data_IF_388908066102
#
_entry.id   IF_388908066102
#
_cell.length_a   1.000
_cell.length_b   1.000
_cell.length_c   1.000
_cell.angle_alpha   90.00
_cell.angle_beta   90.00
_cell.angle_gamma   90.00
#
_symmetry.space_group_name_H-M   'P 1'
#
loop_
_entity.id
_entity.type
_entity.pdbx_description
1 polymer ?
2 non-polymer ?
3 water ?
#
# COMPACT_ATOMS: atom_id res chain seq x y z
N UNK A 24 1.79 18.58 -24.33
CA UNK A 24 2.83 17.59 -24.55
C UNK A 24 3.66 17.32 -23.31
N UNK A 25 4.37 16.19 -23.31
CA UNK A 25 5.22 15.79 -22.20
C UNK A 25 6.65 16.25 -22.48
N UNK A 26 7.20 17.05 -21.57
CA UNK A 26 8.57 17.49 -21.70
C UNK A 26 9.54 16.32 -21.51
N UNK A 27 10.76 16.50 -22.00
CA UNK A 27 11.77 15.45 -21.87
C UNK A 27 12.10 15.17 -20.42
N UNK A 28 12.11 16.21 -19.58
CA UNK A 28 12.35 16.01 -18.16
C UNK A 28 11.21 15.28 -17.48
N UNK A 29 9.99 15.41 -18.02
CA UNK A 29 8.86 14.66 -17.49
C UNK A 29 8.87 13.21 -17.96
N UNK A 30 9.29 12.98 -19.21
CA UNK A 30 9.41 11.62 -19.71
C UNK A 30 10.52 10.86 -18.99
N UNK A 31 11.58 11.56 -18.60
CA UNK A 31 12.65 10.91 -17.83
C UNK A 31 12.20 10.58 -16.42
N UNK A 32 11.34 11.42 -15.83
CA UNK A 32 10.82 11.16 -14.49
C UNK A 32 10.00 9.88 -14.47
N UNK A 33 9.09 9.73 -15.44
CA UNK A 33 8.25 8.54 -15.50
C UNK A 33 9.10 7.30 -15.79
N UNK A 34 10.09 7.43 -16.68
CA UNK A 34 10.93 6.29 -17.02
C UNK A 34 11.71 5.79 -15.83
N UNK A 35 12.23 6.70 -14.99
CA UNK A 35 12.97 6.28 -13.82
C UNK A 35 12.04 5.68 -12.76
N UNK A 36 10.81 6.20 -12.65
CA UNK A 36 9.85 5.62 -11.72
C UNK A 36 9.39 4.25 -12.21
N UNK A 37 9.13 4.11 -13.51
CA UNK A 37 8.69 2.83 -14.05
C UNK A 37 9.82 1.80 -13.98
N UNK A 38 11.06 2.22 -14.24
CA UNK A 38 12.19 1.32 -14.09
C UNK A 38 12.40 0.94 -12.63
N UNK A 39 12.15 1.88 -11.72
CA UNK A 39 12.24 1.57 -10.30
C UNK A 39 11.17 0.56 -9.89
N UNK A 40 9.97 0.68 -10.47
CA UNK A 40 8.89 -0.23 -10.12
C UNK A 40 9.13 -1.61 -10.69
N UNK A 41 9.67 -1.69 -11.91
CA UNK A 41 9.92 -2.98 -12.54
C UNK A 41 10.97 -3.79 -11.78
N UNK A 42 11.96 -3.11 -11.20
CA UNK A 42 13.07 -3.79 -10.53
C UNK A 42 12.77 -4.17 -9.08
N UNK A 43 11.73 -3.58 -8.48
CA UNK A 43 11.47 -3.80 -7.06
C UNK A 43 10.06 -4.29 -6.75
N UNK A 44 9.24 -4.54 -7.78
CA UNK A 44 7.88 -5.05 -7.57
C UNK A 44 7.79 -6.43 -8.22
N UNK A 45 7.80 -7.47 -7.39
CA UNK A 45 7.60 -8.84 -7.84
C UNK A 45 6.10 -9.08 -7.93
N UNK A 46 5.53 -8.79 -9.11
CA UNK A 46 4.10 -8.91 -9.31
C UNK A 46 3.60 -10.35 -9.15
N UNK A 47 4.48 -11.33 -9.36
CA UNK A 47 4.10 -12.73 -9.23
C UNK A 47 4.31 -13.28 -7.82
N UNK A 48 4.91 -12.49 -6.92
CA UNK A 48 5.18 -12.90 -5.55
C UNK A 48 5.99 -14.19 -5.50
N UNK A 49 6.88 -14.38 -6.47
CA UNK A 49 7.63 -15.63 -6.58
C UNK A 49 8.66 -15.79 -5.47
N UNK A 50 9.08 -14.70 -4.82
CA UNK A 50 10.07 -14.75 -3.76
C UNK A 50 9.46 -14.62 -2.37
N UNK A 51 8.16 -14.84 -2.25
CA UNK A 51 7.47 -14.78 -0.96
C UNK A 51 7.26 -16.22 -0.48
N UNK A 52 8.23 -16.74 0.25
CA UNK A 52 8.20 -18.10 0.78
C UNK A 52 8.55 -18.06 2.26
N UNK A 53 8.47 -19.23 2.89
CA UNK A 53 8.78 -19.40 4.31
C UNK A 53 7.97 -18.46 5.19
N UNK A 54 6.70 -18.26 4.82
CA UNK A 54 5.80 -17.41 5.58
C UNK A 54 4.92 -18.26 6.50
N UNK A 55 4.54 -17.67 7.62
CA UNK A 55 3.67 -18.37 8.56
C UNK A 55 2.23 -18.39 8.04
N UNK A 56 1.45 -19.32 8.57
CA UNK A 56 0.07 -19.51 8.18
C UNK A 56 -0.77 -19.72 9.42
N UNK A 57 -2.07 -19.43 9.36
CA UNK A 57 -2.95 -19.67 10.51
C UNK A 57 -2.89 -21.14 10.94
N UNK A 58 -2.91 -21.36 12.25
CA UNK A 58 -2.74 -22.68 12.83
C UNK A 58 -3.70 -23.73 12.31
N UNK A 59 -3.25 -24.99 12.31
CA UNK A 59 -4.06 -26.10 11.83
C UNK A 59 -5.13 -26.46 12.86
N UNK A 78 -16.96 -0.64 29.61
CA UNK A 78 -17.47 0.45 28.76
C UNK A 78 -16.50 0.68 27.59
N UNK A 79 -15.92 1.88 27.49
CA UNK A 79 -14.98 2.18 26.40
C UNK A 79 -13.67 1.42 26.61
N UNK A 80 -12.77 1.52 25.62
CA UNK A 80 -11.49 0.76 25.57
C UNK A 80 -11.78 -0.72 25.31
N UNK A 81 -12.62 -1.34 26.13
CA UNK A 81 -13.23 -2.65 25.78
C UNK A 81 -13.85 -2.54 24.40
N UNK A 82 -14.55 -1.44 24.13
CA UNK A 82 -15.27 -1.21 22.86
C UNK A 82 -14.25 -1.04 21.73
N UNK A 83 -13.15 -0.37 22.02
CA UNK A 83 -12.05 -0.15 21.03
C UNK A 83 -11.31 -1.46 20.84
N UNK A 84 -11.03 -2.19 21.92
CA UNK A 84 -10.34 -3.46 21.73
C UNK A 84 -11.17 -4.38 20.86
N UNK A 85 -12.48 -4.44 21.10
CA UNK A 85 -13.35 -5.27 20.28
C UNK A 85 -13.45 -4.73 18.85
N UNK A 86 -13.41 -3.40 18.69
CA UNK A 86 -13.51 -2.83 17.35
C UNK A 86 -12.21 -3.00 16.57
N UNK A 87 -11.07 -2.89 17.25
CA UNK A 87 -9.79 -3.05 16.57
C UNK A 87 -9.56 -4.50 16.15
N UNK A 88 -10.10 -5.45 16.89
CA UNK A 88 -9.93 -6.87 16.60
C UNK A 88 -11.12 -7.43 15.83
N UNK A 89 -11.56 -6.71 14.79
CA UNK A 89 -12.71 -7.12 13.99
C UNK A 89 -12.28 -7.85 12.73
N UNK A 90 -11.58 -7.16 11.82
CA UNK A 90 -11.05 -7.72 10.58
C UNK A 90 -12.15 -8.13 9.61
N UNK A 91 -11.85 -8.13 8.31
CA UNK A 91 -12.78 -8.59 7.30
C UNK A 91 -12.67 -10.10 7.15
N UNK A 92 -13.79 -10.71 6.74
CA UNK A 92 -13.84 -12.15 6.51
C UNK A 92 -13.24 -12.44 5.14
N UNK A 93 -11.97 -12.84 5.14
CA UNK A 93 -11.23 -13.12 3.91
C UNK A 93 -10.74 -14.56 3.94
N UNK A 94 -11.02 -15.30 2.88
CA UNK A 94 -10.53 -16.67 2.75
C UNK A 94 -9.19 -16.68 2.02
N UNK A 95 -8.33 -17.62 2.41
CA UNK A 95 -6.99 -17.74 1.87
C UNK A 95 -6.90 -18.99 1.00
N UNK A 96 -6.28 -18.84 -0.17
CA UNK A 96 -6.03 -19.95 -1.08
C UNK A 96 -4.55 -20.01 -1.40
N UNK A 97 -3.98 -21.21 -1.35
CA UNK A 97 -2.57 -21.44 -1.65
C UNK A 97 -2.50 -22.56 -2.69
N UNK A 98 -2.24 -22.19 -3.94
CA UNK A 98 -2.14 -23.17 -5.01
C UNK A 98 -0.73 -23.74 -5.07
N UNK A 99 -0.63 -25.07 -4.99
CA UNK A 99 0.65 -25.71 -5.09
C UNK A 99 1.15 -25.84 -6.52
N UNK A 100 2.46 -26.01 -6.65
CA UNK A 100 3.06 -26.16 -7.97
C UNK A 100 2.64 -27.44 -8.66
N UNK A 101 2.14 -28.42 -7.91
CA UNK A 101 1.68 -29.69 -8.46
C UNK A 101 0.20 -29.70 -8.80
N UNK A 102 -0.50 -28.59 -8.59
CA UNK A 102 -1.92 -28.52 -8.84
C UNK A 102 -2.80 -28.60 -7.61
N UNK A 103 -2.24 -29.02 -6.48
CA UNK A 103 -3.01 -29.08 -5.24
C UNK A 103 -3.34 -27.69 -4.74
N UNK A 104 -4.41 -27.60 -3.95
CA UNK A 104 -4.93 -26.33 -3.47
C UNK A 104 -5.23 -26.45 -1.98
N UNK A 105 -4.72 -25.50 -1.20
CA UNK A 105 -5.06 -25.37 0.21
C UNK A 105 -5.97 -24.16 0.38
N UNK A 106 -7.09 -24.35 1.08
CA UNK A 106 -8.06 -23.28 1.29
C UNK A 106 -8.30 -23.10 2.78
N UNK A 107 -8.22 -21.84 3.23
CA UNK A 107 -8.48 -21.49 4.62
C UNK A 107 -9.71 -20.59 4.69
N UNK A 108 -10.67 -20.97 5.54
CA UNK A 108 -11.83 -20.14 5.81
C UNK A 108 -11.80 -19.67 7.25
N UNK A 109 -11.89 -18.37 7.50
CA UNK A 109 -11.77 -17.86 8.87
C UNK A 109 -13.02 -18.20 9.67
N UNK A 110 -12.96 -18.08 11.01
CA UNK A 110 -14.17 -18.30 11.84
C UNK A 110 -15.35 -17.47 11.37
N UNK A 111 -16.38 -18.14 10.85
CA UNK A 111 -17.57 -17.47 10.35
C UNK A 111 -18.36 -16.83 11.49
N UNK A 117 -9.06 -15.48 17.49
CA UNK A 117 -9.79 -14.74 16.47
C UNK A 117 -8.86 -14.30 15.34
N UNK A 118 -8.66 -12.99 15.22
CA UNK A 118 -7.73 -12.45 14.25
C UNK A 118 -6.28 -12.68 14.64
N UNK A 119 -6.04 -13.17 15.87
CA UNK A 119 -4.66 -13.43 16.30
C UNK A 119 -4.03 -14.55 15.50
N UNK A 120 -4.84 -15.49 15.00
CA UNK A 120 -4.32 -16.56 14.15
C UNK A 120 -3.94 -16.05 12.77
N UNK A 121 -4.43 -14.88 12.37
CA UNK A 121 -4.12 -14.30 11.06
C UNK A 121 -3.03 -13.25 11.12
N UNK A 122 -2.69 -12.74 12.32
CA UNK A 122 -1.67 -11.70 12.42
C UNK A 122 -0.29 -12.13 11.94
N UNK A 123 0.23 -13.31 12.29
CA UNK A 123 1.58 -13.66 11.81
C UNK A 123 1.69 -13.71 10.30
N UNK A 124 0.71 -14.28 9.61
CA UNK A 124 0.78 -14.34 8.15
C UNK A 124 0.69 -12.94 7.53
N UNK A 125 -0.23 -12.12 8.02
CA UNK A 125 -0.37 -10.77 7.48
C UNK A 125 0.87 -9.93 7.76
N UNK A 126 1.53 -10.15 8.90
CA UNK A 126 2.77 -9.44 9.18
C UNK A 126 3.90 -9.89 8.27
N UNK A 127 3.92 -11.17 7.90
CA UNK A 127 4.95 -11.66 6.99
C UNK A 127 4.77 -11.07 5.59
N UNK A 128 3.53 -11.00 5.11
CA UNK A 128 3.27 -10.37 3.82
C UNK A 128 3.56 -8.88 3.86
N UNK A 129 3.25 -8.23 4.99
CA UNK A 129 3.58 -6.82 5.14
C UNK A 129 5.08 -6.59 5.03
N UNK A 130 5.87 -7.45 5.68
CA UNK A 130 7.32 -7.31 5.62
C UNK A 130 7.83 -7.51 4.19
N UNK A 131 7.27 -8.49 3.48
CA UNK A 131 7.67 -8.72 2.09
C UNK A 131 7.32 -7.53 1.21
N UNK A 132 6.13 -6.95 1.42
CA UNK A 132 5.76 -5.75 0.67
C UNK A 132 6.62 -4.57 1.07
N UNK A 133 6.94 -4.45 2.36
CA UNK A 133 7.75 -3.32 2.82
C UNK A 133 9.16 -3.39 2.26
N UNK A 134 9.70 -4.61 2.11
CA UNK A 134 11.05 -4.74 1.54
C UNK A 134 11.10 -4.23 0.12
N UNK A 135 10.06 -4.52 -0.67
CA UNK A 135 10.05 -4.03 -2.05
C UNK A 135 9.83 -2.54 -2.14
N UNK A 136 9.03 -1.99 -1.22
CA UNK A 136 8.79 -0.55 -1.21
C UNK A 136 10.06 0.20 -0.84
N UNK A 137 10.75 -0.25 0.21
CA UNK A 137 12.00 0.37 0.61
C UNK A 137 13.03 0.30 -0.52
N UNK A 138 13.07 -0.85 -1.21
CA UNK A 138 13.96 -0.96 -2.36
C UNK A 138 13.54 -0.02 -3.48
N UNK A 139 12.23 0.17 -3.66
CA UNK A 139 11.74 1.08 -4.70
C UNK A 139 12.22 2.50 -4.45
N UNK A 140 12.27 2.91 -3.19
CA UNK A 140 12.63 4.30 -2.90
C UNK A 140 14.13 4.50 -3.10
N UNK A 141 14.94 3.54 -2.65
CA UNK A 141 16.41 3.70 -2.70
C UNK A 141 16.98 3.55 -4.11
N UNK A 142 16.19 3.13 -5.09
CA UNK A 142 16.68 3.08 -6.50
C UNK A 142 16.30 4.36 -7.23
N UNK A 143 15.49 5.22 -6.61
CA UNK A 143 15.14 6.52 -7.24
C UNK A 143 16.26 7.51 -6.90
N UNK A 144 16.71 8.27 -7.90
CA UNK A 144 17.77 9.26 -7.70
C UNK A 144 17.32 10.37 -6.77
N UNK A 145 16.06 10.79 -6.88
CA UNK A 145 15.57 11.88 -6.04
C UNK A 145 15.54 11.49 -4.57
N UNK A 146 15.21 10.23 -4.28
CA UNK A 146 15.16 9.78 -2.90
C UNK A 146 16.56 9.54 -2.33
N UNK A 147 17.48 9.03 -3.16
CA UNK A 147 18.85 8.80 -2.70
C UNK A 147 19.56 10.10 -2.33
N UNK A 148 19.20 11.20 -2.98
CA UNK A 148 19.87 12.48 -2.76
C UNK A 148 19.43 13.16 -1.48
N UNK A 149 18.48 12.59 -0.75
CA UNK A 149 17.99 13.18 0.49
C UNK A 149 18.83 12.71 1.67
N UNK A 150 18.84 13.46 2.78
CA UNK A 150 19.53 13.00 3.98
C UNK A 150 18.95 11.67 4.47
N UNK A 151 19.81 10.88 5.13
CA UNK A 151 19.40 9.56 5.59
C UNK A 151 18.30 9.66 6.63
N UNK A 152 18.25 10.76 7.38
CA UNK A 152 17.18 10.95 8.35
C UNK A 152 15.87 11.26 7.65
N UNK A 153 15.92 12.03 6.56
CA UNK A 153 14.71 12.32 5.80
C UNK A 153 14.26 11.12 4.98
N UNK A 154 15.20 10.26 4.57
CA UNK A 154 14.81 9.03 3.90
C UNK A 154 14.05 8.10 4.83
N UNK A 155 14.48 8.02 6.09
CA UNK A 155 13.78 7.18 7.06
C UNK A 155 12.43 7.79 7.42
N UNK A 156 12.38 9.12 7.54
CA UNK A 156 11.12 9.78 7.89
C UNK A 156 10.09 9.64 6.77
N UNK A 157 10.52 9.74 5.51
CA UNK A 157 9.60 9.59 4.40
C UNK A 157 9.11 8.15 4.27
N UNK A 158 10.01 7.19 4.48
CA UNK A 158 9.62 5.78 4.37
C UNK A 158 8.69 5.37 5.50
N UNK A 159 8.92 5.91 6.70
CA UNK A 159 8.06 5.57 7.84
C UNK A 159 6.66 6.15 7.70
N UNK A 160 6.48 7.19 6.89
CA UNK A 160 5.18 7.83 6.76
C UNK A 160 4.38 7.35 5.56
N UNK A 161 5.05 6.73 4.59
CA UNK A 161 4.41 6.33 3.35
C UNK A 161 4.46 4.82 3.10
N UNK A 162 5.03 4.03 4.01
CA UNK A 162 5.14 2.60 3.77
C UNK A 162 3.77 1.95 3.67
N UNK A 163 2.83 2.34 4.53
CA UNK A 163 1.48 1.79 4.45
C UNK A 163 0.78 2.22 3.17
N UNK A 164 0.91 3.49 2.79
CA UNK A 164 0.22 3.99 1.60
C UNK A 164 0.77 3.35 0.33
N UNK A 165 2.10 3.22 0.23
CA UNK A 165 2.68 2.57 -0.94
C UNK A 165 2.33 1.09 -0.99
N UNK A 166 2.11 0.46 0.17
CA UNK A 166 1.70 -0.93 0.20
C UNK A 166 0.28 -1.09 -0.33
N UNK A 167 -0.61 -0.17 0.05
CA UNK A 167 -1.99 -0.23 -0.46
C UNK A 167 -2.03 0.08 -1.95
N UNK A 168 -1.19 1.00 -2.41
CA UNK A 168 -1.18 1.34 -3.84
C UNK A 168 -0.70 0.17 -4.69
N UNK A 169 0.33 -0.55 -4.22
CA UNK A 169 0.83 -1.69 -4.98
C UNK A 169 -0.14 -2.86 -4.91
N UNK A 170 -0.73 -3.10 -3.72
CA UNK A 170 -1.69 -4.19 -3.57
C UNK A 170 -2.97 -3.95 -4.38
N UNK A 171 -3.27 -2.70 -4.72
CA UNK A 171 -4.45 -2.42 -5.53
C UNK A 171 -4.28 -2.91 -6.96
N UNK A 172 -3.04 -3.02 -7.44
CA UNK A 172 -2.80 -3.46 -8.81
C UNK A 172 -3.04 -4.96 -8.99
N UNK A 173 -3.05 -5.73 -7.90
CA UNK A 173 -3.34 -7.15 -7.96
C UNK A 173 -4.73 -7.47 -7.43
N UNK A 174 -5.56 -6.45 -7.21
CA UNK A 174 -6.90 -6.62 -6.69
C UNK A 174 -7.89 -6.80 -7.83
N UNK A 175 -8.78 -7.79 -7.70
CA UNK A 175 -9.83 -8.05 -8.68
C UNK A 175 -11.14 -7.54 -8.09
N UNK A 176 -11.64 -6.42 -8.62
CA UNK A 176 -12.86 -5.83 -8.09
C UNK A 176 -14.10 -6.63 -8.45
N UNK A 177 -14.06 -7.40 -9.55
CA UNK A 177 -15.23 -8.17 -9.94
C UNK A 177 -15.39 -9.44 -9.11
N UNK A 178 -14.30 -10.01 -8.62
CA UNK A 178 -14.34 -11.21 -7.80
C UNK A 178 -13.98 -10.95 -6.35
N UNK A 179 -13.59 -9.73 -6.01
CA UNK A 179 -13.20 -9.40 -4.65
C UNK A 179 -12.02 -10.21 -4.17
N UNK A 180 -10.98 -10.31 -5.00
CA UNK A 180 -9.85 -11.17 -4.73
C UNK A 180 -8.55 -10.44 -5.00
N UNK A 181 -7.60 -10.58 -4.08
CA UNK A 181 -6.23 -10.09 -4.27
C UNK A 181 -5.39 -11.27 -4.74
N UNK A 182 -5.10 -11.31 -6.03
CA UNK A 182 -4.35 -12.41 -6.63
C UNK A 182 -2.86 -12.11 -6.51
N UNK A 183 -2.19 -12.83 -5.62
CA UNK A 183 -0.76 -12.64 -5.36
C UNK A 183 -0.02 -13.92 -5.75
N UNK A 184 0.11 -14.14 -7.05
CA UNK A 184 0.82 -15.32 -7.53
C UNK A 184 0.06 -16.57 -7.16
N UNK A 185 0.72 -17.47 -6.45
CA UNK A 185 0.08 -18.70 -5.97
C UNK A 185 -0.78 -18.48 -4.74
N UNK A 186 -0.87 -17.24 -4.25
CA UNK A 186 -1.70 -16.88 -3.11
C UNK A 186 -2.90 -16.08 -3.58
N UNK A 187 -4.04 -16.27 -2.90
CA UNK A 187 -5.27 -15.57 -3.22
C UNK A 187 -5.99 -15.21 -1.94
N UNK A 188 -6.45 -13.96 -1.86
CA UNK A 188 -7.19 -13.46 -0.70
C UNK A 188 -8.57 -13.02 -1.20
N UNK A 189 -9.58 -13.85 -0.94
CA UNK A 189 -10.93 -13.63 -1.44
C UNK A 189 -11.84 -13.17 -0.32
N UNK A 190 -12.58 -12.10 -0.56
CA UNK A 190 -13.54 -11.60 0.41
C UNK A 190 -14.74 -12.53 0.47
N UNK A 191 -15.09 -12.97 1.67
CA UNK A 191 -16.21 -13.89 1.88
C UNK A 191 -17.50 -13.13 2.11
N UNK A 192 -18.61 -13.75 1.73
CA UNK A 192 -19.93 -13.15 1.92
C UNK A 192 -20.32 -13.12 3.39
N UNK A 196 -24.13 -7.08 1.74
CA UNK A 196 -23.09 -7.76 0.99
C UNK A 196 -21.92 -6.87 0.64
N UNK A 197 -21.82 -6.49 -0.64
CA UNK A 197 -20.75 -5.61 -1.07
C UNK A 197 -20.86 -4.24 -0.42
N UNK A 198 -22.08 -3.69 -0.36
CA UNK A 198 -22.28 -2.37 0.23
C UNK A 198 -21.83 -2.34 1.69
N UNK A 199 -22.14 -3.40 2.44
CA UNK A 199 -21.68 -3.48 3.83
C UNK A 199 -20.18 -3.66 3.92
N UNK A 200 -19.58 -4.36 2.96
CA UNK A 200 -18.12 -4.50 2.95
C UNK A 200 -17.44 -3.19 2.55
N UNK A 201 -18.04 -2.44 1.64
CA UNK A 201 -17.54 -1.13 1.23
C UNK A 201 -17.75 -0.04 2.28
N UNK A 202 -18.23 -0.41 3.48
CA UNK A 202 -18.33 0.54 4.58
C UNK A 202 -16.98 0.77 5.25
N UNK A 203 -16.10 -0.23 5.22
CA UNK A 203 -14.75 -0.06 5.74
C UNK A 203 -13.96 0.84 4.81
N UNK A 204 -13.33 1.92 5.31
CA UNK A 204 -12.68 2.87 4.40
C UNK A 204 -11.59 2.28 3.54
N UNK A 205 -10.77 1.36 4.07
CA UNK A 205 -9.68 0.80 3.27
C UNK A 205 -10.22 -0.09 2.16
N UNK A 206 -11.26 -0.86 2.43
CA UNK A 206 -11.86 -1.67 1.38
C UNK A 206 -12.56 -0.79 0.34
N UNK A 207 -13.18 0.29 0.80
CA UNK A 207 -13.79 1.24 -0.13
C UNK A 207 -12.73 1.94 -0.98
N UNK A 208 -11.57 2.21 -0.39
CA UNK A 208 -10.48 2.81 -1.15
C UNK A 208 -10.00 1.89 -2.25
N UNK A 209 -9.93 0.58 -1.98
CA UNK A 209 -9.44 -0.35 -2.98
C UNK A 209 -10.42 -0.50 -4.14
N UNK A 210 -11.73 -0.47 -3.84
CA UNK A 210 -12.72 -0.58 -4.90
C UNK A 210 -12.77 0.68 -5.77
N UNK A 211 -12.65 1.85 -5.14
CA UNK A 211 -12.72 3.09 -5.89
C UNK A 211 -11.46 3.30 -6.74
N UNK A 212 -10.29 3.00 -6.18
CA UNK A 212 -9.06 3.14 -6.96
C UNK A 212 -9.01 2.17 -8.13
N UNK A 213 -9.59 0.98 -7.98
CA UNK A 213 -9.62 0.04 -9.09
C UNK A 213 -10.60 0.47 -10.17
N UNK A 214 -11.72 1.11 -9.78
CA UNK A 214 -12.70 1.57 -10.75
C UNK A 214 -12.15 2.69 -11.63
N UNK A 215 -11.09 3.38 -11.20
CA UNK A 215 -10.51 4.43 -12.02
C UNK A 215 -9.73 3.87 -13.20
N UNK A 216 -9.33 2.60 -13.15
CA UNK A 216 -8.64 1.92 -14.25
C UNK A 216 -7.37 2.70 -14.66
N UNK A 217 -6.49 2.88 -13.68
CA UNK A 217 -5.29 3.68 -13.89
C UNK A 217 -4.20 2.87 -14.59
N UNK A 218 -3.33 3.58 -15.31
CA UNK A 218 -2.19 2.95 -15.95
C UNK A 218 -1.10 2.66 -14.93
N UNK A 219 -0.09 1.89 -15.35
CA UNK A 219 1.05 1.61 -14.49
C UNK A 219 1.83 2.89 -14.19
N UNK A 220 1.88 3.82 -15.14
CA UNK A 220 2.59 5.06 -14.92
C UNK A 220 1.87 5.96 -13.91
N UNK A 221 0.54 5.90 -13.89
CA UNK A 221 -0.20 6.70 -12.91
C UNK A 221 -0.08 6.10 -11.51
N UNK A 222 -0.04 4.77 -11.41
CA UNK A 222 0.18 4.13 -10.11
C UNK A 222 1.54 4.51 -9.54
N UNK A 223 2.58 4.49 -10.38
CA UNK A 223 3.93 4.78 -9.89
C UNK A 223 4.10 6.27 -9.60
N UNK A 224 3.27 7.13 -10.18
CA UNK A 224 3.34 8.55 -9.84
C UNK A 224 2.62 8.84 -8.52
N UNK A 225 1.56 8.12 -8.21
CA UNK A 225 0.96 8.21 -6.88
C UNK A 225 1.92 7.72 -5.81
N UNK A 226 2.73 6.72 -6.13
CA UNK A 226 3.73 6.24 -5.18
C UNK A 226 4.76 7.33 -4.90
N UNK A 227 5.17 8.07 -5.94
CA UNK A 227 6.14 9.13 -5.75
C UNK A 227 5.54 10.29 -4.96
N UNK A 228 4.29 10.64 -5.22
CA UNK A 228 3.64 11.73 -4.49
C UNK A 228 3.48 11.36 -3.03
N UNK A 229 3.10 10.12 -2.75
CA UNK A 229 2.92 9.69 -1.37
C UNK A 229 4.27 9.59 -0.65
N UNK A 230 5.29 9.05 -1.32
CA UNK A 230 6.60 8.91 -0.70
C UNK A 230 7.22 10.28 -0.41
N UNK A 231 7.19 11.17 -1.40
CA UNK A 231 7.76 12.51 -1.24
C UNK A 231 6.71 13.49 -0.69
N UNK A 232 6.27 13.19 0.54
CA UNK A 232 5.32 14.06 1.22
C UNK A 232 6.07 14.99 2.16
N UNK A 233 6.03 16.31 1.95
CA UNK A 233 6.82 17.21 2.81
C UNK A 233 6.25 17.35 4.21
N UNK A 234 4.99 16.98 4.44
CA UNK A 234 4.37 17.14 5.73
C UNK A 234 4.50 15.90 6.62
N UNK A 235 5.36 14.96 6.26
CA UNK A 235 5.59 13.81 7.12
C UNK A 235 6.35 14.24 8.37
N UNK A 236 6.00 13.71 9.54
CA UNK A 236 6.68 14.12 10.77
C UNK A 236 8.13 13.64 10.78
N UNK A 237 9.06 14.56 11.01
CA UNK A 237 10.46 14.25 11.15
C UNK A 237 11.33 14.66 9.97
N UNK A 238 10.74 15.10 8.86
CA UNK A 238 11.53 15.49 7.71
C UNK A 238 12.16 16.85 7.96
N UNK A 239 13.40 17.02 7.50
CA UNK A 239 14.13 18.26 7.66
C UNK A 239 14.25 19.08 6.38
N UNK A 240 14.32 18.42 5.23
CA UNK A 240 14.40 19.11 3.94
C UNK A 240 13.01 19.25 3.33
N UNK A 241 12.12 19.90 4.09
CA UNK A 241 10.73 20.05 3.65
C UNK A 241 10.63 20.86 2.36
N UNK A 242 11.56 21.80 2.14
CA UNK A 242 11.52 22.61 0.93
C UNK A 242 11.86 21.78 -0.30
N UNK A 243 12.83 20.88 -0.18
CA UNK A 243 13.23 20.03 -1.31
C UNK A 243 12.15 19.00 -1.59
N UNK A 244 11.60 18.37 -0.55
CA UNK A 244 10.58 17.34 -0.73
C UNK A 244 9.31 17.94 -1.29
N UNK A 245 8.95 19.16 -0.87
CA UNK A 245 7.75 19.81 -1.38
C UNK A 245 7.88 20.14 -2.86
N UNK A 246 9.06 20.60 -3.28
CA UNK A 246 9.27 20.89 -4.70
C UNK A 246 9.27 19.62 -5.53
N UNK A 247 9.77 18.52 -4.97
CA UNK A 247 9.76 17.25 -5.69
C UNK A 247 8.34 16.73 -5.86
N UNK A 248 7.53 16.80 -4.80
CA UNK A 248 6.14 16.36 -4.89
C UNK A 248 5.37 17.16 -5.93
N UNK A 249 5.60 18.48 -5.98
CA UNK A 249 4.91 19.31 -6.96
C UNK A 249 5.30 18.94 -8.38
N UNK A 250 6.56 18.53 -8.60
CA UNK A 250 6.97 18.10 -9.92
C UNK A 250 6.36 16.75 -10.29
N UNK A 251 6.22 15.85 -9.31
CA UNK A 251 5.58 14.57 -9.56
C UNK A 251 4.10 14.76 -9.87
N UNK A 252 3.44 15.70 -9.18
CA UNK A 252 2.02 15.93 -9.41
C UNK A 252 1.78 16.60 -10.76
N UNK A 253 2.67 17.52 -11.16
CA UNK A 253 2.54 18.17 -12.46
C UNK A 253 2.72 17.15 -13.57
N UNK A 254 3.68 16.25 -13.42
CA UNK A 254 3.90 15.21 -14.42
C UNK A 254 2.69 14.30 -14.53
N UNK A 255 2.08 13.93 -13.40
CA UNK A 255 0.87 13.12 -13.43
C UNK A 255 -0.27 13.86 -14.10
N UNK A 256 -0.43 15.16 -13.80
CA UNK A 256 -1.46 15.96 -14.45
C UNK A 256 -1.21 16.06 -15.95
N UNK A 257 0.04 16.30 -16.36
CA UNK A 257 0.36 16.40 -17.77
C UNK A 257 0.23 15.05 -18.46
N UNK A 258 0.52 13.95 -17.75
CA UNK A 258 0.37 12.62 -18.34
C UNK A 258 -1.09 12.31 -18.64
N UNK A 259 -1.99 12.71 -17.73
CA UNK A 259 -3.42 12.43 -17.92
C UNK A 259 -3.97 13.24 -19.09
N UNK A 260 -3.53 14.49 -19.23
CA UNK A 260 -4.05 15.34 -20.29
C UNK A 260 -3.53 14.92 -21.66
N UNK A 261 -2.35 14.31 -21.73
CA UNK A 261 -1.74 13.93 -22.99
C UNK A 261 -2.09 12.51 -23.43
N UNK A 262 -2.72 11.72 -22.57
CA UNK A 262 -3.02 10.33 -22.89
C UNK A 262 -4.45 9.91 -22.65
N UNK A 263 -5.26 10.72 -21.96
CA UNK A 263 -6.65 10.38 -21.65
C UNK A 263 -7.55 11.56 -22.00
N UNK A 264 -7.86 11.76 -23.28
CA UNK A 264 -8.77 12.83 -23.68
C UNK A 264 -10.25 12.49 -23.55
N UNK A 265 -10.58 11.26 -23.12
CA UNK A 265 -11.97 10.87 -23.01
C UNK A 265 -12.67 11.65 -21.90
N UNK A 266 -13.98 11.86 -22.02
CA UNK A 266 -14.71 12.56 -20.94
C UNK A 266 -14.86 11.74 -19.67
N UNK A 267 -14.67 10.42 -19.75
CA UNK A 267 -14.73 9.61 -18.54
C UNK A 267 -13.56 9.89 -17.62
N UNK A 268 -12.43 10.33 -18.17
CA UNK A 268 -11.25 10.68 -17.39
C UNK A 268 -11.18 12.17 -17.07
N UNK A 269 -12.31 12.87 -17.12
CA UNK A 269 -12.34 14.25 -16.69
C UNK A 269 -12.22 14.32 -15.17
N UNK A 270 -11.45 15.30 -14.70
CA UNK A 270 -11.14 15.46 -13.27
C UNK A 270 -10.44 14.24 -12.70
N UNK A 271 -9.75 13.45 -13.54
CA UNK A 271 -9.09 12.25 -13.04
C UNK A 271 -7.91 12.61 -12.14
N UNK A 272 -7.16 13.66 -12.49
CA UNK A 272 -6.05 14.07 -11.65
C UNK A 272 -6.53 14.50 -10.26
N UNK A 273 -7.62 15.27 -10.22
CA UNK A 273 -8.18 15.69 -8.94
C UNK A 273 -8.78 14.52 -8.18
N UNK A 274 -9.32 13.53 -8.90
CA UNK A 274 -9.80 12.32 -8.25
C UNK A 274 -8.64 11.56 -7.61
N UNK A 275 -7.50 11.49 -8.30
CA UNK A 275 -6.34 10.79 -7.77
C UNK A 275 -5.79 11.53 -6.55
N UNK A 276 -5.69 12.87 -6.63
CA UNK A 276 -5.16 13.64 -5.52
C UNK A 276 -6.06 13.54 -4.29
N UNK A 277 -7.38 13.54 -4.49
CA UNK A 277 -8.30 13.37 -3.37
C UNK A 277 -8.19 11.98 -2.77
N UNK A 278 -7.97 10.97 -3.61
CA UNK A 278 -7.81 9.61 -3.09
C UNK A 278 -6.51 9.47 -2.29
N UNK A 279 -5.44 10.13 -2.73
CA UNK A 279 -4.19 10.09 -1.98
C UNK A 279 -4.34 10.78 -0.62
N UNK A 280 -5.21 11.79 -0.54
CA UNK A 280 -5.46 12.43 0.75
C UNK A 280 -6.23 11.49 1.67
N UNK A 281 -7.21 10.76 1.12
CA UNK A 281 -7.95 9.79 1.92
C UNK A 281 -7.04 8.65 2.39
N UNK A 282 -6.04 8.29 1.58
CA UNK A 282 -5.11 7.19 1.96
C UNK A 282 -4.26 7.57 3.16
N UNK A 283 -3.91 8.84 3.31
CA UNK A 283 -3.12 9.35 4.45
C UNK A 283 -3.98 9.29 5.70
N UNK A 284 -5.28 9.54 5.59
CA UNK A 284 -6.22 9.46 6.74
C UNK A 284 -6.42 8.00 7.11
N UNK A 285 -6.58 7.11 6.13
CA UNK A 285 -6.66 5.65 6.42
C UNK A 285 -5.31 5.24 7.00
N UNK A 286 -4.21 5.81 6.50
CA UNK A 286 -2.89 5.42 7.03
C UNK A 286 -2.75 5.81 8.49
N UNK A 287 -3.20 7.02 8.84
CA UNK A 287 -3.10 7.47 10.24
C UNK A 287 -4.04 6.69 11.13
N UNK A 288 -5.22 6.34 10.63
CA UNK A 288 -6.20 5.65 11.46
C UNK A 288 -5.79 4.21 11.72
N UNK A 289 -5.32 3.49 10.70
CA UNK A 289 -4.98 2.09 10.86
C UNK A 289 -3.60 1.89 11.47
N UNK A 290 -2.76 2.92 11.48
CA UNK A 290 -1.51 2.85 12.25
C UNK A 290 -1.81 2.80 13.74
N UNK A 291 -2.78 3.58 14.16
CA UNK A 291 -3.19 3.60 15.59
C UNK A 291 -3.81 2.26 15.99
N UNK A 292 -4.57 1.63 15.10
CA UNK A 292 -5.24 0.35 15.39
C UNK A 292 -4.19 -0.74 15.57
N UNK A 293 -3.18 -0.76 14.71
CA UNK A 293 -2.15 -1.82 14.75
C UNK A 293 -1.28 -1.66 16.00
N UNK A 294 -1.01 -0.43 16.39
CA UNK A 294 -0.13 -0.16 17.57
C UNK A 294 -0.89 -0.51 18.85
N UNK A 295 -2.21 -0.44 18.83
CA UNK A 295 -3.03 -0.84 19.99
C UNK A 295 -3.12 -2.36 20.02
N UNK A 296 -3.15 -3.01 18.85
CA UNK A 296 -3.11 -4.47 18.85
C UNK A 296 -1.75 -4.97 19.30
N UNK A 297 -0.68 -4.29 18.89
CA UNK A 297 0.66 -4.71 19.27
C UNK A 297 0.86 -4.61 20.78
N UNK A 298 0.26 -3.62 21.42
CA UNK A 298 0.40 -3.47 22.86
C UNK A 298 -0.33 -4.57 23.63
N UNK A 299 -1.32 -5.21 23.01
CA UNK A 299 -2.07 -6.30 23.63
C UNK A 299 -1.54 -7.66 23.19
N UNK A 300 -1.41 -7.85 21.88
CA UNK A 300 -0.90 -9.11 21.31
C UNK A 300 0.24 -8.77 20.37
N UNK A 301 1.49 -8.89 20.82
CA UNK A 301 2.63 -8.52 19.97
C UNK A 301 2.70 -9.40 18.72
N UNK A 302 2.93 -8.75 17.58
CA UNK A 302 2.89 -9.45 16.30
C UNK A 302 3.84 -8.83 15.29
N UNK A 303 4.25 -7.59 15.51
CA UNK A 303 5.02 -6.85 14.52
C UNK A 303 6.40 -7.47 14.33
N UNK A 304 6.80 -7.64 13.07
CA UNK A 304 8.12 -8.15 12.74
C UNK A 304 9.17 -7.08 13.03
N UNK A 305 10.45 -7.47 13.10
CA UNK A 305 11.51 -6.46 13.28
C UNK A 305 11.43 -5.29 12.30
N UNK A 306 11.21 -5.57 11.02
CA UNK A 306 11.10 -4.48 10.04
C UNK A 306 9.86 -3.63 10.31
N UNK A 307 8.75 -4.27 10.69
CA UNK A 307 7.54 -3.51 11.01
C UNK A 307 7.73 -2.67 12.26
N UNK A 308 8.54 -3.13 13.21
CA UNK A 308 8.84 -2.33 14.39
C UNK A 308 9.63 -1.08 14.03
N UNK A 309 10.56 -1.21 13.08
CA UNK A 309 11.37 -0.07 12.67
C UNK A 309 10.51 1.01 12.01
N UNK A 310 9.58 0.60 11.14
CA UNK A 310 8.72 1.56 10.47
C UNK A 310 7.67 2.14 11.40
N UNK A 311 7.36 1.46 12.50
CA UNK A 311 6.41 1.98 13.48
C UNK A 311 7.08 2.86 14.54
N UNK A 312 8.41 2.84 14.62
CA UNK A 312 9.11 3.56 15.67
C UNK A 312 9.35 2.76 16.94
N UNK A 313 8.99 1.48 16.95
CA UNK A 313 9.20 0.65 18.14
C UNK A 313 10.70 0.41 18.31
N UNK A 314 11.16 0.53 19.56
CA UNK A 314 12.57 0.39 19.87
C UNK A 314 12.93 -0.94 20.53
N UNK A 315 11.94 -1.66 21.06
CA UNK A 315 12.21 -2.82 21.87
C UNK A 315 12.33 -2.55 23.35
N UNK A 316 12.25 -1.30 23.77
CA UNK A 316 12.32 -0.92 25.19
C UNK A 316 13.56 -1.47 25.88
X LIG B 1 -3.94 -5.67 3.71
X LIG B 1 -2.61 -5.09 3.25
X LIG B 1 -2.00 -5.99 2.17
X LIG B 1 -1.69 -7.40 2.70
X LIG B 1 -0.97 -7.32 4.04
X LIG B 1 -0.53 -5.89 4.33
X LIG B 1 -1.94 -4.11 5.38
X LIG B 1 -1.15 -4.27 6.68
X LIG B 1 -2.02 -4.82 7.79
X LIG B 1 -1.50 -5.73 8.71
X LIG B 1 -2.28 -6.23 9.74
X LIG B 1 -3.63 -5.84 9.85
X LIG B 1 -4.15 -4.91 8.94
X LIG B 1 -5.45 -4.56 9.13
X LIG B 1 0.60 -2.54 6.04
X LIG B 1 -1.87 -7.13 10.67
X LIG B 1 -6.05 -3.71 8.15
X LIG B 1 -5.52 -7.12 10.49
X LIG B 1 -0.53 -7.62 10.56
X LIG B 1 -6.19 -12.91 6.23
X LIG B 1 -7.61 -4.76 2.47
X LIG B 1 -8.56 -3.82 2.87
X LIG B 1 -8.93 -3.73 4.19
X LIG B 1 -7.03 -5.60 3.39
X LIG B 1 -6.01 -6.62 2.96
X LIG B 1 -6.45 -7.40 1.72
X LIG B 1 -5.50 -8.57 1.41
X LIG B 1 -5.42 -9.59 2.51
X LIG B 1 -4.19 -10.09 2.90
X LIG B 1 -4.09 -11.04 3.92
X LIG B 1 -5.24 -11.49 4.56
X LIG B 1 -6.48 -10.99 4.18
X LIG B 1 -6.55 -10.05 3.17
X LIG B 1 -8.36 -4.58 5.12
X LIG B 1 -8.70 -4.54 6.45
X LIG B 1 -9.76 -3.67 6.84
X LIG B 1 -10.07 -3.82 8.33
X LIG B 1 -10.32 -4.96 8.75
X LIG B 1 -10.07 -2.78 9.02
X LIG B 1 -7.41 -5.52 4.72
X LIG B 1 -1.71 -11.12 3.78
X LIG B 1 -1.68 -4.98 4.37
X LIG B 1 -4.73 -5.99 2.67
X LIG B 1 -4.24 -5.85 4.86
X LIG B 1 -2.76 -3.21 5.27
X LIG B 1 -0.40 -2.98 7.07
X LIG B 1 -3.34 -4.42 7.92
X LIG B 1 -4.39 -6.33 10.88
X LIG B 1 -2.91 -11.59 4.36
X LIG B 1 -5.05 -12.42 5.55
#
# INVERSE_FOLDING_TARGET
MGKGHHHHHHGSERTGTQPLGVQGLTEEQRMMIRELMDAQMKTFDTTFSHFKNFRLPGVLSSGCELPESLQAPSREEAAKWSQVRKDLCSLKVSLQLRGEDGSVWNYKPPADSGGKEIFSLLPHMADMSTYMFKGIISFAKVISYFRDLPIEDQISLLKGAAFELCQLRFNTVFNAETGTWECGRLSYCLEDTAGGFQQLLLEPMLKFHYMLKKLQLHEEEYVLMQAISLFSPDRPGVLQHRVVDQLQEQFAITLKSYIECNRPQPAHRFLFLKIMAMLTELRSINAQHTQRLLRIQDIHPFATPLMQELFGITGS
AP1 C1 C2 C3 C4 C5 C6 C8 C9 C10 C11 C12 C13 C14 O15 C16 O17 C18 C19 C20 C21 C22 C23 C24 C25 C26 C27 C28 C29 C30 C31 C32 C33 C34 C35 O36 C37 C38 O39 O40 C41 C42 N7 O43 O44 O45 C46 C47 O48 O49 O50
#
